data_IF_248998541963
#
_entry.id   IF_248998541963
#
_cell.length_a   1.000
_cell.length_b   1.000
_cell.length_c   1.000
_cell.angle_alpha   90.00
_cell.angle_beta   90.00
_cell.angle_gamma   90.00
#
_symmetry.space_group_name_H-M   'P 1'
#
loop_
_entity.id
_entity.type
_entity.pdbx_description
1 polymer ?
#
# COMPACT_ATOMS: atom_id res chain seq x y z
N UNK A 1 18.29 5.42 -1.30
CA UNK A 1 17.01 5.03 -1.54
C UNK A 1 16.73 4.00 -2.29
N UNK A 2 15.78 3.08 -2.74
CA UNK A 2 15.79 1.98 -3.64
C UNK A 2 14.69 2.55 -4.63
N UNK A 3 14.57 1.42 -5.69
CA UNK A 3 13.27 1.46 -6.47
C UNK A 3 11.90 1.71 -5.78
N UNK A 4 12.17 0.58 -5.12
CA UNK A 4 10.92 0.70 -3.73
C UNK A 4 11.26 0.76 -2.14
N UNK A 5 11.39 2.01 -2.00
CA UNK A 5 12.09 2.53 -0.58
C UNK A 5 11.29 2.22 0.34
N UNK A 6 11.92 2.36 1.37
CA UNK A 6 11.30 1.72 2.77
C UNK A 6 10.53 3.41 3.52
N UNK A 7 12.00 4.25 3.28
CA UNK A 7 11.54 5.38 3.64
C UNK A 7 12.25 6.06 2.68
N UNK A 8 12.23 7.84 2.94
CA UNK A 8 13.12 8.27 2.01
C UNK A 8 14.01 9.26 3.21
N UNK A 9 15.16 10.32 2.88
CA UNK A 9 16.21 10.69 3.72
C UNK A 9 16.10 12.56 2.91
N UNK A 10 16.60 13.25 4.45
CA UNK A 10 16.40 14.87 3.98
C UNK A 10 17.69 14.85 2.84
N UNK A 11 18.60 14.50 3.69
CA UNK A 11 20.02 14.63 2.60
C UNK A 11 19.76 14.30 0.97
N UNK A 12 19.01 12.91 0.87
CA UNK A 12 18.95 12.86 -0.20
C UNK A 12 18.30 13.09 -1.86
N UNK A 13 17.44 13.40 -0.66
CA UNK A 13 16.05 14.39 -1.72
C UNK A 13 16.63 16.06 -1.62
N UNK A 14 17.55 16.84 -0.79
CA UNK A 14 18.35 18.06 -0.81
C UNK A 14 19.54 17.86 -2.16
N UNK A 15 20.00 16.46 -2.22
CA UNK A 15 21.19 16.24 -3.03
C UNK A 15 20.37 16.06 -4.59
N UNK A 16 19.20 15.68 -4.63
CA UNK A 16 18.74 15.61 -5.97
C UNK A 16 18.19 16.87 -6.42
N UNK A 17 17.69 17.73 -5.24
CA UNK A 17 17.45 19.04 -5.72
C UNK A 17 18.02 20.00 -6.20
N UNK A 18 19.45 19.62 -5.69
CA UNK A 18 20.47 20.17 -6.31
C UNK A 18 21.49 19.65 -7.72
N UNK A 19 20.91 18.38 -7.87
CA UNK A 19 21.29 18.01 -9.08
C UNK A 19 20.39 18.62 -10.10
N UNK A 20 19.18 18.42 -9.65
CA UNK A 20 17.83 19.32 -10.98
C UNK A 20 17.67 20.23 -10.88
N UNK A 21 18.46 21.23 -9.93
CA UNK A 21 18.55 22.59 -9.36
C UNK A 21 16.23 22.94 -9.58
N UNK A 22 15.77 21.91 -9.14
CA UNK A 22 14.53 22.24 -8.52
C UNK A 22 14.06 21.07 -8.00
N UNK A 23 12.79 21.51 -6.58
CA UNK A 23 12.70 20.27 -5.89
C UNK A 23 11.76 19.04 -6.91
N UNK A 24 12.67 17.27 -6.52
CA UNK A 24 11.78 16.30 -7.37
C UNK A 24 10.36 16.36 -7.33
N UNK A 25 9.65 15.38 -8.25
CA UNK A 25 8.64 14.93 -8.17
C UNK A 25 8.79 13.86 -7.94
N UNK A 26 8.00 12.81 -6.69
CA UNK A 26 8.43 11.56 -6.58
C UNK A 26 7.55 11.08 -6.98
N UNK A 27 8.13 9.40 -7.57
CA UNK A 27 7.45 8.36 -8.02
C UNK A 27 7.29 7.08 -6.91
N UNK A 28 6.60 7.15 -5.96
CA UNK A 28 6.91 6.64 -4.75
C UNK A 28 5.98 5.03 -5.15
N UNK A 29 6.89 3.99 -5.34
CA UNK A 29 6.70 2.55 -5.41
C UNK A 29 5.95 2.00 -4.38
N UNK A 30 4.79 1.91 -3.99
CA UNK A 30 3.90 1.74 -3.15
C UNK A 30 2.27 2.06 -3.70
N UNK A 31 1.54 1.46 -3.36
CA UNK A 31 1.41 -0.35 -3.18
C UNK A 31 1.80 -0.69 -4.37
N UNK A 32 2.49 -0.81 -5.51
CA UNK A 32 2.94 -1.61 -6.20
C UNK A 32 3.41 -2.84 -6.21
N UNK A 33 2.73 -3.82 -6.84
CA UNK A 33 2.74 -5.22 -6.91
C UNK A 33 3.52 -6.34 -8.47
N UNK A 34 3.84 -5.27 -9.51
CA UNK A 34 3.70 -5.37 -10.41
C UNK A 34 5.48 -6.88 -10.69
N UNK A 35 6.13 -6.76 -10.02
CA UNK A 35 7.64 -7.64 -10.10
C UNK A 35 7.44 -9.12 -9.65
N UNK A 36 8.34 -10.24 -10.24
CA UNK A 36 8.20 -11.20 -9.90
C UNK A 36 7.95 -11.62 -8.18
N UNK A 37 8.92 -11.02 -7.76
CA UNK A 37 9.05 -10.55 -6.25
C UNK A 37 7.26 -10.42 -4.88
N UNK A 38 7.30 -9.53 -6.36
CA UNK A 38 6.05 -8.83 -5.40
C UNK A 38 4.61 -9.01 -5.68
N UNK A 39 4.38 -9.61 -6.79
CA UNK A 39 2.94 -10.28 -7.05
C UNK A 39 2.47 -10.84 -6.17
N UNK A 40 3.62 -11.99 -5.73
CA UNK A 40 2.95 -12.77 -4.26
C UNK A 40 2.72 -12.19 -3.32
N UNK A 41 2.12 -10.79 -3.14
CA UNK A 41 2.13 -9.88 -2.26
C UNK A 41 0.99 -8.84 -2.94
N UNK A 42 -0.37 -8.99 -1.72
CA UNK A 42 -1.25 -7.58 -1.82
C UNK A 42 -0.58 -6.37 -0.94
N UNK A 43 0.08 -5.55 -1.08
CA UNK A 43 0.10 -4.38 -0.08
C UNK A 43 -0.79 -3.79 0.01
N UNK A 44 -2.03 -3.90 0.89
CA UNK A 44 -2.90 -3.42 1.73
C UNK A 44 -2.82 -2.42 2.77
N UNK A 45 -2.17 -2.43 3.66
CA UNK A 45 -1.53 -1.45 4.57
C UNK A 45 -1.21 -0.09 4.23
N UNK A 46 -1.52 0.63 5.02
CA UNK A 46 -1.63 2.35 5.06
C UNK A 46 0.24 2.97 4.71
N UNK A 47 0.29 3.65 4.10
CA UNK A 47 1.57 4.44 3.70
C UNK A 47 2.52 4.88 5.07
N UNK A 48 3.05 4.07 5.85
CA UNK A 48 3.53 3.85 6.61
C UNK A 48 5.05 4.50 6.46
N UNK A 49 5.96 5.15 7.20
CA UNK A 49 7.31 5.47 7.04
C UNK A 49 7.38 6.48 5.92
N UNK A 50 6.19 7.19 5.71
CA UNK A 50 5.91 8.16 4.66
C UNK A 50 5.88 9.53 5.79
N UNK A 51 6.37 10.87 5.97
CA UNK A 51 6.75 11.93 6.93
C UNK A 51 6.53 13.01 6.13
N UNK A 52 4.99 14.04 6.67
CA UNK A 52 5.03 15.62 6.40
C UNK A 52 5.87 16.07 5.84
N UNK A 53 6.94 15.95 6.24
CA UNK A 53 8.49 16.61 6.14
C UNK A 53 8.67 16.58 5.00
N UNK A 54 7.80 15.23 4.02
CA UNK A 54 8.40 15.02 2.69
C UNK A 54 8.26 16.22 1.62
N UNK A 55 6.71 17.45 2.05
CA UNK A 55 6.42 18.11 1.29
C UNK A 55 7.18 19.33 1.26
N UNK A 56 8.20 19.70 2.08
CA UNK A 56 9.49 20.56 2.11
C UNK A 56 10.46 20.25 1.22
N UNK A 57 10.26 19.09 0.79
CA UNK A 57 11.24 18.58 -0.09
C UNK A 57 11.01 17.96 -1.23
N UNK A 58 10.12 18.09 -1.84
CA UNK A 58 9.30 17.29 -3.12
C UNK A 58 8.22 18.12 -3.41
N UNK A 59 8.12 18.59 -5.27
CA UNK A 59 7.23 19.37 -5.64
C UNK A 59 5.78 18.47 -5.70
N UNK A 60 5.98 17.04 -5.47
CA UNK A 60 4.87 16.41 -5.88
C UNK A 60 4.93 15.24 -5.26
N UNK A 61 4.09 14.39 -5.12
CA UNK A 61 3.91 12.63 -4.83
C UNK A 61 2.90 12.05 -5.18
N UNK A 62 3.54 11.06 -6.61
CA UNK A 62 2.48 9.91 -7.07
C UNK A 62 3.14 8.60 -6.43
N UNK A 63 1.75 8.32 -6.14
CA UNK A 63 2.06 6.67 -5.81
C UNK A 63 1.34 5.54 -6.58
N UNK A 64 2.30 4.65 -7.00
CA UNK A 64 2.43 3.86 -8.14
C UNK A 64 1.66 2.49 -7.45
N UNK A 65 0.02 2.07 -7.95
CA UNK A 65 -0.73 1.36 -7.58
C UNK A 65 -0.35 0.07 -7.56
N UNK A 66 -1.15 -0.68 -7.03
CA UNK A 66 -1.44 -2.68 -7.58
C UNK A 66 -1.84 -3.24 -8.91
N UNK A 67 -1.66 -3.65 -9.58
CA UNK A 67 -2.89 -4.41 -10.76
C UNK A 67 -3.86 -4.62 -10.40
N UNK A 68 -4.07 -4.36 -8.75
CA UNK A 68 -5.80 -4.80 -8.60
C UNK A 68 -6.05 -3.39 -8.17
N UNK A 69 -6.45 -2.58 -9.04
CA UNK A 69 -7.00 -1.30 -8.74
C UNK A 69 -7.78 -1.05 -7.50
N UNK A 70 -9.06 -1.84 -7.62
CA UNK A 70 -10.29 -1.56 -6.33
C UNK A 70 -9.55 -2.04 -4.85
N UNK A 71 -8.27 -2.66 -5.04
CA UNK A 71 -7.41 -3.06 -3.62
C UNK A 71 -6.53 -1.97 -3.46
N UNK A 72 -5.99 -1.35 -4.49
CA UNK A 72 -5.07 -0.20 -4.22
C UNK A 72 -5.58 1.46 -3.89
N UNK A 73 -7.06 1.11 -3.78
CA UNK A 73 -7.54 2.24 -3.27
C UNK A 73 -7.75 1.93 -1.41
N UNK A 74 -7.41 1.14 -0.81
CA UNK A 74 -7.16 0.72 0.96
C UNK A 74 -5.95 1.17 1.18
N UNK A 75 -4.50 1.21 0.87
CA UNK A 75 -3.86 1.86 0.98
C UNK A 75 -3.53 3.34 0.45
N UNK A 76 -3.80 3.78 -1.00
CA UNK A 76 -4.00 4.97 -1.17
C UNK A 76 -4.61 6.00 -0.60
N UNK A 77 -5.57 5.45 -0.28
CA UNK A 77 -7.27 6.76 0.77
C UNK A 77 -5.98 6.86 1.64
N UNK A 78 -5.23 6.66 2.51
CA UNK A 78 -4.28 6.62 3.14
C UNK A 78 -3.54 7.80 3.34
N UNK A 79 -2.79 8.06 2.04
CA UNK A 79 -1.54 8.79 1.68
C UNK A 79 -2.10 10.37 2.24
N UNK A 80 -2.85 11.22 2.15
CA UNK A 80 -3.72 12.53 2.16
C UNK A 80 -2.98 12.50 3.75
N UNK A 81 -3.40 11.53 4.43
CA UNK A 81 -3.15 11.59 5.91
C UNK A 81 -1.96 11.83 6.67
N UNK A 82 -1.02 11.49 5.34
CA UNK A 82 0.33 11.37 5.91
C UNK A 82 0.60 13.17 5.76
N UNK A 83 0.41 13.80 5.22
CA UNK A 83 0.10 15.11 5.15
C UNK A 83 -0.53 15.95 5.63
N UNK A 84 -1.79 16.18 6.42
CA UNK A 84 -2.39 16.60 6.94
C UNK A 84 -2.14 16.74 8.20
N UNK A 85 -1.56 15.28 8.88
CA UNK A 85 -1.09 15.26 9.96
C UNK A 85 -0.05 15.81 10.55
N UNK A 86 1.00 15.91 9.57
CA UNK A 86 1.97 17.02 10.33
C UNK A 86 2.51 18.22 9.97
N UNK A 87 1.19 18.06 9.41
CA UNK A 87 0.44 20.03 9.91
C UNK A 87 0.53 20.52 11.05
N UNK A 88 -0.37 19.96 11.62
CA UNK A 88 -1.33 20.32 12.87
C UNK A 88 -0.81 19.80 14.15
N UNK A 89 0.57 18.81 14.44
CA UNK A 89 0.91 18.65 15.31
C UNK A 89 2.52 19.59 15.49
N UNK A 90 3.26 20.02 15.88
CA UNK A 90 4.74 20.70 16.23
C UNK A 90 5.63 18.88 16.59
N UNK A 91 6.89 19.44 15.86
CA UNK A 91 7.80 18.36 16.32
C UNK A 91 8.10 17.40 17.22
N UNK A 92 7.27 17.82 18.25
CA UNK A 92 7.56 16.84 19.35
C UNK A 92 6.47 16.41 19.79
N UNK A 93 6.27 15.26 19.27
CA UNK A 93 5.65 14.27 19.27
C UNK A 93 5.48 13.01 19.39
N UNK A 94 5.98 12.15 20.06
CA UNK A 94 6.15 11.00 20.75
C UNK A 94 4.85 10.60 21.27
N UNK A 95 4.96 8.95 20.72
CA UNK A 95 4.36 8.03 21.37
C UNK A 95 2.68 8.07 21.28
N UNK A 96 2.11 8.02 19.73
CA UNK A 96 0.76 7.18 19.61
C UNK A 96 0.81 5.68 19.22
N UNK A 97 -0.06 4.62 20.02
CA UNK A 97 -0.01 3.79 19.73
C UNK A 97 -0.23 3.49 17.82
N UNK A 98 0.22 2.48 17.31
CA UNK A 98 0.28 2.18 16.05
C UNK A 98 -1.72 2.34 15.55
N UNK A 99 -2.22 1.44 16.48
CA UNK A 99 -3.82 1.80 15.73
C UNK A 99 -4.80 2.65 16.20
N UNK A 100 -4.08 4.14 16.68
CA UNK A 100 -4.46 5.43 17.11
C UNK A 100 -4.08 6.32 15.85
N UNK A 101 -3.17 5.58 15.05
CA UNK A 101 -2.46 6.58 13.81
C UNK A 101 -3.61 7.00 12.77
N UNK A 102 -3.39 8.53 12.48
CA UNK A 102 -4.40 8.88 11.37
C UNK A 102 -4.22 8.08 10.33
N UNK A 103 -3.42 7.42 10.18
CA UNK A 103 -3.08 6.36 8.89
C UNK A 103 -3.93 5.24 9.06
N UNK A 104 -4.14 4.71 9.75
CA UNK A 104 -4.86 3.49 10.44
C UNK A 104 -6.45 3.84 10.75
N UNK A 105 -6.91 5.25 11.13
CA UNK A 105 -8.06 5.64 10.78
C UNK A 105 -8.58 5.53 9.63
N UNK A 106 -7.80 6.17 8.72
CA UNK A 106 -8.42 6.69 7.35
C UNK A 106 -8.48 4.91 6.71
N UNK A 107 -7.58 4.44 6.66
CA UNK A 107 -7.47 2.62 6.27
C UNK A 107 -9.02 2.27 6.83
N UNK A 108 -8.95 2.26 8.45
CA UNK A 108 -10.30 1.33 8.55
C UNK A 108 -11.55 2.40 8.32
N UNK A 109 -11.48 3.80 7.96
CA UNK A 109 -12.40 4.53 7.36
C UNK A 109 -13.42 3.98 5.93
N UNK A 110 -11.72 3.44 4.95
CA UNK A 110 -11.85 3.11 3.83
C UNK A 110 -12.56 1.42 3.64
N UNK A 111 -11.95 1.01 4.73
CA UNK A 111 -12.69 -0.54 4.93
C UNK A 111 -14.03 -0.14 5.00
N UNK A 112 -14.29 0.49 6.02
CA UNK A 112 -16.24 0.69 6.69
C UNK A 112 -16.74 0.57 5.27
N UNK A 113 -16.40 1.59 4.08
CA UNK A 113 -17.31 1.79 3.14
C UNK A 113 -17.50 0.15 2.51
N UNK A 114 -17.09 -1.02 2.90
CA UNK A 114 -16.84 -2.39 2.29
C UNK A 114 -18.05 -3.16 3.09
N UNK A 115 -19.27 -4.04 2.66
CA UNK A 115 -19.29 -5.05 3.40
C UNK A 115 -18.87 -5.18 4.83
N UNK A 116 -19.64 -5.48 5.78
CA UNK A 116 -18.85 -5.23 6.97
C UNK A 116 -18.41 -7.08 6.82
N UNK A 117 -19.07 -8.01 6.73
CA UNK A 117 -17.88 -9.31 6.15
C UNK A 117 -16.51 -8.93 5.87
N UNK A 118 -16.89 -8.56 4.24
CA UNK A 118 -15.70 -8.24 3.70
C UNK A 118 -15.03 -7.57 4.28
N UNK A 119 -14.96 -6.66 5.22
CA UNK A 119 -14.87 -5.48 5.67
C UNK A 119 -13.34 -6.40 6.89
N UNK A 120 -14.52 -7.10 7.38
CA UNK A 120 -13.48 -7.93 8.87
C UNK A 120 -12.83 -9.13 8.15
N UNK A 121 -12.81 -9.57 7.21
CA UNK A 121 -11.98 -10.35 6.51
C UNK A 121 -10.44 -9.71 6.00
N UNK A 122 -10.84 -8.91 5.53
CA UNK A 122 -9.61 -7.89 4.87
C UNK A 122 -8.87 -7.18 5.94
N UNK A 123 -9.47 -6.91 6.80
CA UNK A 123 -9.07 -6.33 8.17
C UNK A 123 -7.96 -7.46 8.67
N UNK A 124 -8.84 -9.13 9.01
CA UNK A 124 -7.70 -10.22 9.35
C UNK A 124 -7.27 -10.22 8.58
N UNK A 125 -6.86 -10.63 7.35
CA UNK A 125 -5.57 -11.11 6.26
C UNK A 125 -4.97 -9.84 5.75
N UNK A 126 -4.93 -8.64 5.84
CA UNK A 126 -4.09 -7.55 5.01
C UNK A 126 -2.71 -7.88 5.57
N UNK A 127 -2.68 -8.20 6.92
CA UNK A 127 -1.14 -8.31 7.51
C UNK A 127 -0.04 -9.41 6.62
N UNK A 128 -1.07 -10.70 6.73
CA UNK A 128 -0.48 -11.81 6.13
C UNK A 128 -0.10 -11.99 4.39
N UNK A 129 -1.14 -11.03 3.87
CA UNK A 129 -1.37 -10.46 2.40
C UNK A 129 -0.13 -9.95 1.99
N UNK A 130 -0.01 -8.64 3.06
CA UNK A 130 1.30 -7.68 2.57
C UNK A 130 2.66 -8.48 2.88
N UNK A 131 2.49 -8.89 4.40
CA UNK A 131 4.04 -9.80 4.46
C UNK A 131 4.19 -10.66 4.61
N UNK A 132 3.60 -11.69 4.21
CA UNK A 132 3.90 -13.05 4.32
C UNK A 132 3.68 -13.86 2.72
N UNK A 133 2.33 -12.92 2.04
CA UNK A 133 1.98 -13.45 0.62
C UNK A 133 1.86 -15.09 0.56
N UNK A 134 1.55 -14.93 -0.41
CA UNK A 134 0.63 -16.65 -1.35
C UNK A 134 1.66 -17.33 -0.17
N UNK A 135 2.84 -17.26 -0.49
CA UNK A 135 3.76 -18.49 -0.01
C UNK A 135 3.50 -19.06 1.72
N UNK A 136 2.93 -18.35 2.21
CA UNK A 136 2.62 -18.47 3.33
C UNK A 136 1.84 -19.62 3.82
N UNK A 137 0.90 -20.18 2.42
CA UNK A 137 -0.60 -20.69 2.91
C UNK A 137 -0.31 -21.73 1.54
N UNK A 138 -0.73 -22.83 2.64
CA UNK A 138 -0.88 -23.83 1.36
C UNK A 138 -2.06 -23.80 0.24
N UNK A 139 -1.65 -24.61 -0.66
CA UNK A 139 -2.87 -24.53 -1.59
C UNK A 139 -4.29 -24.81 -1.26
N UNK A 140 -4.42 -25.20 -0.80
CA UNK A 140 -5.62 -26.07 -0.12
C UNK A 140 -6.39 -24.88 0.63
N UNK A 141 -5.26 -23.86 1.92
CA UNK A 141 -5.93 -22.93 2.94
C UNK A 141 -5.98 -21.73 1.36
N UNK A 142 -5.30 -21.24 0.52
CA UNK A 142 -5.94 -20.35 -0.77
C UNK A 142 -6.92 -20.86 -1.44
N UNK A 143 -7.42 -21.97 -1.39
CA UNK A 143 -8.67 -22.12 -2.20
C UNK A 143 -9.81 -21.86 -1.40
N UNK A 144 -9.53 -22.83 0.15
CA UNK A 144 -10.65 -21.78 0.89
C UNK A 144 -10.68 -20.42 1.28
N UNK A 145 -9.88 -19.51 1.29
CA UNK A 145 -9.26 -18.35 1.39
C UNK A 145 -10.51 -17.80 0.20
N UNK A 146 -10.18 -18.00 -0.95
CA UNK A 146 -10.73 -18.02 -2.71
C UNK A 146 -11.93 -17.61 -2.30
N UNK A 147 -12.69 -18.95 -2.18
CA UNK A 147 -14.01 -19.31 -1.90
C UNK A 147 -14.36 -18.45 -0.92
N UNK A 148 -14.30 -17.21 0.21
CA UNK A 148 -14.61 -17.07 1.27
C UNK A 148 -14.68 -15.50 0.85
N UNK A 149 -13.76 -15.06 0.14
CA UNK A 149 -13.70 -13.82 -0.72
C UNK A 149 -14.74 -14.49 -1.84
N UNK A 150 -14.89 -15.15 -2.71
CA UNK A 150 -16.12 -14.79 -4.05
C UNK A 150 -17.29 -15.21 -3.65
N UNK A 151 -17.58 -15.60 -2.17
CA UNK A 151 -18.84 -15.10 -1.47
C UNK A 151 -19.52 -13.76 -1.37
N UNK A 152 -18.86 -12.54 -1.62
CA UNK A 152 -19.28 -10.95 -1.50
C UNK A 152 -19.26 -10.82 -3.45
N UNK A 153 -20.40 -10.42 -3.89
CA UNK A 153 -20.61 -9.53 -4.46
C UNK A 153 -19.57 -7.61 -4.19
N UNK A 154 -18.76 -8.28 -4.66
CA UNK A 154 -17.61 -6.79 -4.60
C UNK A 154 -16.40 -6.83 -5.56
N UNK A 155 -15.76 -6.20 -6.74
CA UNK A 155 -14.31 -6.15 -7.33
C UNK A 155 -13.61 -6.26 -6.38
N UNK A 156 -13.43 -5.78 -4.58
CA UNK A 156 -12.35 -5.69 -3.76
C UNK A 156 -12.17 -7.57 -3.62
N UNK A 157 -13.28 -8.01 -3.61
CA UNK A 157 -13.27 -9.60 -3.28
C UNK A 157 -12.89 -10.17 -4.52
N UNK A 158 -13.35 -9.95 -5.39
CA UNK A 158 -12.98 -10.23 -6.88
C UNK A 158 -11.57 -10.84 -6.64
N UNK A 159 -10.57 -9.61 -7.02
CA UNK A 159 -9.38 -9.38 -6.93
C UNK A 159 -8.83 -9.90 -5.80
N UNK A 160 -8.86 -10.23 -4.41
CA UNK A 160 -8.48 -11.00 -3.85
C UNK A 160 -8.35 -12.52 -4.50
N UNK A 161 -9.93 -12.84 -4.57
CA UNK A 161 -9.85 -14.19 -4.91
C UNK A 161 -9.05 -14.58 -6.37
N UNK A 162 -9.23 -14.19 -7.32
CA UNK A 162 -8.32 -14.22 -8.34
C UNK A 162 -6.31 -13.97 -8.29
N UNK A 163 -6.04 -13.10 -7.11
CA UNK A 163 -4.92 -13.11 -6.75
C UNK A 163 -4.37 -14.64 -5.59
N UNK A 164 -5.37 -14.97 -4.60
CA UNK A 164 -5.34 -16.31 -4.35
C UNK A 164 -5.13 -17.57 -5.44
N UNK A 165 -5.79 -17.37 -6.57
CA UNK A 165 -5.88 -18.15 -7.59
C UNK A 165 -4.62 -18.02 -8.60
N UNK A 166 -3.61 -17.08 -8.31
CA UNK A 166 -2.59 -16.87 -9.08
C UNK A 166 -2.74 -15.92 -10.30
N UNK A 167 -4.01 -15.47 -10.69
CA UNK A 167 -4.04 -14.96 -12.06
C UNK A 167 -3.43 -13.67 -12.06
N UNK A 168 -2.38 -13.08 -10.99
CA UNK A 168 -1.75 -12.46 -10.98
C UNK A 168 -0.11 -12.81 -11.00
N UNK A 169 0.00 -13.68 -11.12
CA UNK A 169 1.35 -14.10 -11.68
C UNK A 169 2.83 -12.97 -12.20
N UNK A 170 3.53 -13.08 -12.10
CA UNK A 170 4.45 -12.13 -13.09
C UNK A 170 4.68 -13.42 -14.44
N UNK A 171 4.42 -12.06 -15.61
CA UNK A 171 4.69 -12.28 -17.20
C UNK A 171 5.54 -11.98 -17.35
N UNK A 172 7.18 -12.35 -17.75
CA UNK A 172 8.24 -11.95 -17.89
C UNK A 172 7.99 -11.29 -19.21
N UNK A 173 6.63 -11.37 -19.96
CA UNK A 173 6.45 -10.57 -21.85
C UNK A 173 6.29 -8.84 -20.90
N UNK A 174 5.63 -8.84 -20.14
CA UNK A 174 5.57 -7.27 -19.92
C UNK A 174 6.83 -6.72 -19.29
N UNK A 175 7.82 -7.16 -19.28
CA UNK A 175 8.97 -6.23 -19.40
C UNK A 175 9.84 -6.06 -20.83
N UNK A 176 9.42 -6.76 -22.25
CA UNK A 176 9.69 -6.96 -23.15
C UNK A 176 9.25 -6.00 -24.45
N UNK A 177 8.42 -4.73 -24.63
CA UNK A 177 8.67 -4.30 -25.45
C UNK A 177 9.68 -2.98 -25.86
#
# INVERSE_FOLDING_TARGET
EQVCSKEFTQDNLEYIAEQFQRLPTLWDNYPVNDSEKMCQHLHLLPFAQRHAWLSDYIAAHYANPMNQAYLSLLPLATLPAVYDFGRLLPPSGQGGNAHDSPLQQRWLEQLARLPAGLANCLQRDASDFQQAGLDHWSLAQRQQLALEYAAYDSPVAQEVAAWLHGEFAFDPACLTD
#
